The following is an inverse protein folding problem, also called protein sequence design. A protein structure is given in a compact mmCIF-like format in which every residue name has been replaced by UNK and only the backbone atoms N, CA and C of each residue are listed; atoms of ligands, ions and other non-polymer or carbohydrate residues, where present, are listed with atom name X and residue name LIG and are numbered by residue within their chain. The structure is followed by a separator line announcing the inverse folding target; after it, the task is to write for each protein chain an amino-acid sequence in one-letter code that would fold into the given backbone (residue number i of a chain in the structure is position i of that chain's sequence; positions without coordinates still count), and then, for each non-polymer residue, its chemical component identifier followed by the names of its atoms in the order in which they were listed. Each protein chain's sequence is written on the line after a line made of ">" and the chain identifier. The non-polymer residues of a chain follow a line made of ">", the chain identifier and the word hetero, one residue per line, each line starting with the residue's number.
data_IF_692817009542
#
_entry.id   IF_692817009542
#
_cell.length_a   1.000
_cell.length_b   1.000
_cell.length_c   1.000
_cell.angle_alpha   90.00
_cell.angle_beta   90.00
_cell.angle_gamma   90.00
#
_symmetry.space_group_name_H-M   'P 1'
#
loop_
_entity.id
_entity.type
_entity.pdbx_description
1 polymer ?
#
# COMPACT_ATOMS: atom_id res chain seq x y z
N UNK A 1 23.02 -14.64 -27.83
CA UNK A 1 24.52 -15.41 -28.47
C UNK A 1 25.22 -14.35 -29.67
N UNK A 2 26.12 -13.74 -29.69
CA UNK A 2 27.10 -13.38 -30.04
C UNK A 2 26.56 -13.02 -31.57
N UNK A 3 26.66 -11.21 -32.13
CA UNK A 3 28.19 -10.51 -32.34
C UNK A 3 28.42 -9.30 -31.82
N UNK A 4 29.23 -8.81 -30.89
CA UNK A 4 30.52 -7.87 -30.76
C UNK A 4 31.29 -7.48 -32.29
N UNK A 5 30.73 -6.44 -33.03
CA UNK A 5 32.51 -6.08 -33.68
C UNK A 5 32.78 -4.50 -33.33
N UNK A 6 33.76 -4.83 -33.15
CA UNK A 6 34.64 -3.18 -32.97
C UNK A 6 34.96 -2.43 -34.14
N UNK A 7 34.91 -1.55 -33.76
CA UNK A 7 35.40 -0.53 -34.56
C UNK A 7 36.40 0.54 -33.98
N UNK A 8 37.63 0.87 -33.24
CA UNK A 8 38.08 1.91 -32.87
C UNK A 8 38.65 2.43 -33.81
N UNK A 9 38.64 4.18 -33.42
CA UNK A 9 39.60 5.32 -34.57
C UNK A 9 40.11 6.24 -33.26
N UNK A 10 41.34 5.26 -33.59
CA UNK A 10 42.31 6.50 -33.83
C UNK A 10 42.53 7.57 -32.79
N UNK A 11 43.90 7.74 -32.21
CA UNK A 11 44.15 9.18 -31.60
C UNK A 11 44.97 9.69 -32.80
N UNK A 12 44.75 11.08 -32.48
CA UNK A 12 45.11 12.04 -33.54
C UNK A 12 45.84 12.85 -32.26
N UNK A 13 47.41 12.56 -32.30
CA UNK A 13 48.20 13.43 -31.12
C UNK A 13 48.54 14.31 -32.65
N UNK A 14 48.17 15.65 -32.22
CA UNK A 14 49.18 16.40 -32.65
C UNK A 14 49.13 18.32 -31.89
N UNK A 15 49.58 17.87 -31.00
CA UNK A 15 50.72 19.50 -30.55
C UNK A 15 49.31 20.36 -30.32
N UNK A 16 49.25 21.19 -29.25
CA UNK A 16 48.89 22.25 -28.42
C UNK A 16 48.97 22.19 -26.98
N UNK A 17 50.38 22.79 -27.19
CA UNK A 17 51.31 23.36 -25.44
C UNK A 17 50.30 23.57 -24.82
N UNK A 18 50.27 23.50 -23.44
CA UNK A 18 50.87 24.07 -22.69
C UNK A 18 50.46 23.49 -21.23
N UNK A 19 51.50 23.47 -20.42
CA UNK A 19 51.28 22.66 -18.81
C UNK A 19 50.94 24.07 -18.20
N UNK A 20 50.01 23.43 -17.47
CA UNK A 20 48.97 23.97 -15.98
C UNK A 20 49.29 22.69 -14.85
N UNK A 21 49.43 23.21 -13.72
CA UNK A 21 49.23 22.85 -12.43
C UNK A 21 48.36 21.38 -12.28
N UNK A 22 48.72 20.27 -12.07
CA UNK A 22 48.45 19.45 -11.19
C UNK A 22 47.73 20.05 -9.79
N UNK A 23 46.39 20.10 -9.60
CA UNK A 23 45.90 20.18 -8.36
C UNK A 23 45.43 19.21 -7.92
N UNK A 24 45.59 17.65 -7.86
CA UNK A 24 45.09 16.66 -6.55
C UNK A 24 44.44 17.57 -5.33
N UNK A 25 43.65 17.76 -5.43
CA UNK A 25 42.41 18.26 -4.46
C UNK A 25 41.31 17.46 -4.15
N UNK A 26 41.39 15.90 -3.43
CA UNK A 26 40.36 15.35 -2.64
C UNK A 26 40.19 16.25 -1.59
N UNK A 27 38.79 15.76 -1.69
CA UNK A 27 37.91 16.47 0.10
C UNK A 27 36.82 16.96 -0.44
N UNK A 28 35.38 16.87 -0.06
CA UNK A 28 34.63 16.17 0.85
C UNK A 28 33.68 15.48 0.74
N UNK A 29 33.32 14.50 0.30
CA UNK A 29 31.97 13.76 0.39
C UNK A 29 32.19 13.13 1.77
N UNK A 30 31.49 14.08 2.91
CA UNK A 30 31.22 13.73 3.79
C UNK A 30 30.54 14.78 4.79
N UNK A 31 29.35 14.67 4.54
CA UNK A 31 27.91 14.81 5.66
C UNK A 31 26.85 14.50 4.81
N UNK A 32 26.50 13.25 4.14
CA UNK A 32 25.25 12.22 3.47
C UNK A 32 24.88 11.61 4.49
N UNK A 33 25.58 11.04 5.35
CA UNK A 33 24.81 9.84 6.44
C UNK A 33 24.12 10.70 7.61
N UNK A 34 24.55 11.61 7.98
CA UNK A 34 23.47 11.96 9.45
C UNK A 34 22.24 12.94 8.79
N UNK A 35 22.67 13.84 8.22
CA UNK A 35 21.28 14.37 7.17
C UNK A 35 20.17 13.30 6.31
N UNK A 36 20.81 12.36 5.34
CA UNK A 36 19.86 11.25 5.24
C UNK A 36 19.18 10.59 6.54
N UNK A 37 19.72 10.23 7.71
CA UNK A 37 19.46 9.52 8.89
C UNK A 37 18.54 10.68 9.21
N UNK A 38 18.51 11.70 9.22
CA UNK A 38 17.66 12.77 10.16
C UNK A 38 16.22 12.97 9.36
N UNK A 39 16.55 12.58 7.48
CA UNK A 39 15.61 12.76 6.85
C UNK A 39 14.60 11.83 6.77
N UNK A 40 14.85 10.53 6.96
CA UNK A 40 14.44 9.18 7.15
C UNK A 40 13.88 9.20 8.67
N UNK A 41 14.33 9.75 9.55
CA UNK A 41 13.42 9.49 10.80
C UNK A 41 12.56 10.90 10.19
N UNK A 42 12.46 11.43 10.08
CA UNK A 42 11.35 12.82 10.01
C UNK A 42 10.88 12.57 8.90
N UNK A 43 10.80 12.13 7.72
CA UNK A 43 10.10 11.08 7.21
C UNK A 43 8.88 9.89 7.74
N UNK A 44 9.67 9.20 8.58
CA UNK A 44 8.97 8.15 9.21
C UNK A 44 8.02 8.81 10.47
N UNK A 45 8.43 9.87 10.95
CA UNK A 45 7.36 10.45 12.07
C UNK A 45 6.13 10.75 11.32
N UNK A 46 6.38 11.50 10.21
CA UNK A 46 5.32 12.22 9.24
C UNK A 46 4.28 11.19 8.73
N UNK A 47 4.96 10.12 8.34
CA UNK A 47 4.11 8.71 7.84
C UNK A 47 3.04 8.05 8.98
N UNK A 48 3.69 7.75 10.41
CA UNK A 48 3.36 7.20 11.77
C UNK A 48 2.00 7.28 11.94
N UNK A 49 1.29 8.50 11.89
CA UNK A 49 -0.33 8.50 12.13
C UNK A 49 -0.98 7.62 10.94
N UNK A 50 -0.41 7.83 9.79
CA UNK A 50 -1.95 6.86 8.38
C UNK A 50 -1.14 5.57 8.82
N UNK A 51 -1.04 4.56 9.86
CA UNK A 51 -1.42 3.70 10.41
C UNK A 51 -3.05 3.44 10.96
N UNK A 52 -3.76 3.84 10.60
CA UNK A 52 -5.06 3.56 11.48
C UNK A 52 -5.04 1.97 11.67
N UNK A 53 -4.95 1.57 13.21
CA UNK A 53 -5.36 0.46 12.72
C UNK A 53 -6.69 0.06 12.61
N UNK A 54 -6.89 -0.68 11.50
CA UNK A 54 -8.18 -1.22 11.67
C UNK A 54 -8.93 -2.19 12.28
N UNK A 55 -8.88 -1.42 13.99
CA UNK A 55 -9.26 -2.71 14.98
C UNK A 55 -10.58 -2.71 15.00
N UNK A 56 -10.97 -3.73 15.77
CA UNK A 56 -12.41 -4.02 15.73
C UNK A 56 -12.49 -3.48 17.64
N UNK A 57 -13.33 -2.50 17.87
CA UNK A 57 -13.67 -2.44 18.95
C UNK A 57 -14.89 -3.68 19.50
N UNK A 58 -14.16 -4.19 20.41
CA UNK A 58 -14.42 -5.34 21.27
C UNK A 58 -16.07 -5.25 21.40
N UNK A 59 -16.45 -3.97 22.04
CA UNK A 59 -17.91 -3.85 22.40
C UNK A 59 -18.94 -3.95 20.78
N UNK A 60 -18.00 -3.67 20.12
CA UNK A 60 -19.12 -3.90 18.89
C UNK A 60 -19.69 -5.33 19.12
N UNK A 61 -19.14 -6.44 19.47
CA UNK A 61 -19.91 -7.58 19.15
C UNK A 61 -20.46 -8.14 20.23
N UNK A 62 -20.84 -7.06 20.98
CA UNK A 62 -21.60 -6.76 21.91
C UNK A 62 -23.18 -6.35 21.92
N UNK A 63 -23.31 -5.81 20.80
CA UNK A 63 -24.02 -5.29 20.13
C UNK A 63 -24.74 -5.77 18.75
N UNK A 64 -26.67 -5.33 18.57
CA UNK A 64 -26.81 -5.33 17.11
C UNK A 64 -25.78 -5.32 16.11
N UNK A 65 -25.48 -5.92 14.51
CA UNK A 65 -25.05 -5.41 13.76
C UNK A 65 -25.70 -4.07 12.76
N UNK A 66 -25.18 -2.98 12.83
CA UNK A 66 -26.49 -2.48 12.72
C UNK A 66 -25.19 -1.22 11.46
N UNK A 67 -23.96 -1.36 11.53
CA UNK A 67 -22.70 -0.69 10.97
C UNK A 67 -21.54 -1.46 10.42
N UNK A 68 -21.76 -2.76 11.11
CA UNK A 68 -20.07 -3.85 11.14
C UNK A 68 -21.14 -5.01 11.50
N UNK A 69 -20.50 -5.93 10.71
CA UNK A 69 -20.32 -7.18 10.17
C UNK A 69 -19.31 -8.29 11.39
N UNK A 70 -18.90 -7.97 12.22
CA UNK A 70 -17.52 -8.92 12.87
C UNK A 70 -17.29 -10.37 13.02
N UNK A 71 -18.35 -10.72 13.16
CA UNK A 71 -18.47 -12.53 13.42
C UNK A 71 -19.14 -12.63 12.19
N UNK A 72 -18.86 -14.19 12.17
CA UNK A 72 -20.06 -15.33 11.44
C UNK A 72 -21.50 -15.00 11.52
N UNK A 73 -22.22 -14.89 12.36
CA UNK A 73 -23.34 -14.26 12.97
C UNK A 73 -24.15 -12.53 13.06
N UNK A 74 -23.19 -11.89 12.89
CA UNK A 74 -22.94 -10.38 13.34
C UNK A 74 -22.38 -9.66 14.29
N UNK A 75 -23.41 -10.33 15.63
CA UNK A 75 -23.18 -10.48 16.93
C UNK A 75 -23.25 -11.58 17.50
N UNK A 76 -22.72 -11.94 19.04
CA UNK A 76 -22.55 -13.04 20.03
C UNK A 76 -24.29 -13.34 20.35
N UNK A 77 -25.46 -12.99 19.74
CA UNK A 77 -26.54 -13.68 19.83
C UNK A 77 -27.07 -15.25 19.39
N UNK A 78 -26.02 -15.40 17.91
CA UNK A 78 -26.18 -16.60 17.06
C UNK A 78 -27.73 -16.41 16.19
N UNK A 79 -28.00 -15.21 15.87
CA UNK A 79 -29.29 -14.83 14.87
C UNK A 79 -29.24 -14.64 13.66
N UNK A 80 -27.88 -14.47 13.06
CA UNK A 80 -27.29 -13.69 12.08
C UNK A 80 -28.97 -12.42 11.54
N UNK A 81 -28.96 -11.90 12.37
CA UNK A 81 -29.54 -10.96 12.04
C UNK A 81 -29.14 -9.47 12.35
N UNK A 82 -29.66 -8.77 10.76
CA UNK A 82 -29.35 -7.43 10.47
C UNK A 82 -30.81 -6.50 11.01
N UNK A 83 -30.49 -5.13 11.85
CA UNK A 83 -31.07 -4.63 12.06
C UNK A 83 -31.52 -3.69 11.24
N UNK A 84 -30.95 -3.14 10.10
CA UNK A 84 -31.28 -2.75 9.27
C UNK A 84 -32.40 -2.72 7.59
N UNK A 85 -32.97 -1.70 7.65
CA UNK A 85 -34.60 -1.59 7.26
C UNK A 85 -34.66 -0.76 5.80
N UNK A 86 -33.10 -0.19 5.13
CA UNK A 86 -33.29 0.22 4.26
C UNK A 86 -33.62 -0.45 2.66
N UNK A 87 -32.88 -1.82 2.72
CA UNK A 87 -33.76 -2.64 1.99
C UNK A 87 -35.10 -3.22 2.87
N UNK A 88 -36.06 -3.29 2.31
CA UNK A 88 -37.45 -4.06 2.67
C UNK A 88 -38.31 -4.50 1.53
N UNK A 89 -39.66 -4.86 1.77
CA UNK A 89 -40.74 -5.46 1.31
C UNK A 89 -41.47 -4.76 0.01
N UNK A 90 -40.98 -3.31 -0.01
CA UNK A 90 -41.52 -2.07 -0.79
C UNK A 90 -40.36 -2.20 -1.66
N UNK A 91 -39.16 -2.28 -1.66
CA UNK A 91 -37.73 -1.52 -2.63
C UNK A 91 -37.14 -2.90 -2.94
N UNK A 92 -37.19 -4.06 -2.74
CA UNK A 92 -36.71 -5.98 -2.76
C UNK A 92 -36.31 -5.58 -4.29
N UNK A 93 -37.77 -5.42 -5.02
CA UNK A 93 -37.56 -5.54 -6.52
C UNK A 93 -36.68 -4.23 -7.55
N UNK A 94 -35.88 -3.55 -6.90
CA UNK A 94 -35.11 -2.26 -7.55
C UNK A 94 -33.76 -2.77 -6.89
N UNK A 95 -33.38 -3.97 -6.54
CA UNK A 95 -32.00 -3.94 -6.42
C UNK A 95 -31.26 -4.03 -7.69
N UNK A 96 -29.97 -3.84 -8.26
CA UNK A 96 -29.81 -3.70 -8.92
C UNK A 96 -27.59 -3.93 -8.50
N UNK A 97 -27.06 -4.55 -9.13
CA UNK A 97 -25.66 -5.06 -9.02
C UNK A 97 -24.90 -3.59 -8.95
N UNK A 98 -24.07 -3.95 -7.84
CA UNK A 98 -23.33 -2.92 -7.51
C UNK A 98 -21.46 -3.19 -7.77
N UNK A 99 -20.77 -4.36 -7.66
CA UNK A 99 -20.08 -4.71 -7.82
C UNK A 99 -19.90 -6.15 -7.80
N UNK A 100 -18.52 -6.81 -8.33
CA UNK A 100 -18.35 -8.39 -8.56
C UNK A 100 -16.98 -8.15 -8.27
N UNK A 101 -16.22 -8.96 -6.87
CA UNK A 101 -15.10 -9.74 -6.84
C UNK A 101 -14.89 -11.13 -7.53
N UNK A 102 -14.31 -11.10 -8.73
CA UNK A 102 -13.83 -12.98 -9.11
C UNK A 102 -12.46 -13.50 -7.70
N UNK A 103 -13.30 -14.29 -6.85
CA UNK A 103 -12.32 -15.13 -6.04
C UNK A 103 -11.47 -15.90 -6.24
N UNK A 104 -11.83 -16.71 -7.87
CA UNK A 104 -10.36 -17.80 -8.74
C UNK A 104 -10.34 -19.11 -7.39
N UNK A 105 -11.76 -19.64 -7.31
CA UNK A 105 -11.41 -21.12 -6.53
C UNK A 105 -12.27 -21.96 -6.76
N UNK A 106 -12.30 -23.37 -6.54
CA UNK A 106 -13.75 -24.09 -7.16
C UNK A 106 -14.66 -24.18 -6.71
N UNK A 107 -14.47 -24.00 -5.19
CA UNK A 107 -16.17 -23.75 -4.60
C UNK A 107 -15.45 -22.61 -3.09
N UNK A 108 -16.53 -22.03 -2.64
CA UNK A 108 -16.17 -21.44 -1.93
C UNK A 108 -17.54 -21.12 -0.79
N UNK A 109 -17.42 -21.39 0.50
CA UNK A 109 -17.66 -22.01 1.80
C UNK A 109 -17.40 -20.46 3.10
N UNK A 110 -18.15 -19.22 2.45
CA UNK A 110 -17.60 -18.34 2.96
C UNK A 110 -18.83 -17.17 3.81
N UNK A 111 -18.73 -16.68 4.79
CA UNK A 111 -19.20 -15.51 5.45
C UNK A 111 -18.32 -14.10 5.23
N UNK A 112 -18.65 -13.26 4.37
CA UNK A 112 -17.72 -11.91 4.61
C UNK A 112 -18.01 -11.61 5.69
N UNK A 113 -16.77 -10.70 6.18
CA UNK A 113 -16.85 -9.88 7.53
C UNK A 113 -16.60 -8.33 7.31
N UNK A 114 -17.22 -7.64 7.75
CA UNK A 114 -17.40 -6.12 7.69
C UNK A 114 -17.05 -5.43 8.87
N UNK A 115 -16.21 -4.83 8.83
CA UNK A 115 -15.35 -4.08 10.26
C UNK A 115 -14.77 -2.48 9.63
N UNK A 116 -15.38 -1.57 9.51
CA UNK A 116 -15.48 -0.18 9.13
C UNK A 116 -15.09 0.31 7.87
N UNK A 117 -15.77 -0.63 7.19
CA UNK A 117 -16.04 -0.42 5.87
C UNK A 117 -15.20 -1.44 4.82
N UNK A 118 -14.72 -2.31 5.35
CA UNK A 118 -13.44 -3.57 4.92
C UNK A 118 -14.04 -5.10 5.16
N UNK A 119 -14.35 -5.42 4.15
CA UNK A 119 -14.65 -6.81 3.28
C UNK A 119 -13.44 -7.67 3.73
#
# INVERSE_FOLDING_TARGET
>A
MILSHFCGTIQDARASTNRGPIHAGLSCFSSGGRAAVLSLFLAFLLTAPFVAAQGLDPAALLKPATDTWPTYNGDYSGRRFSPLDQINATNIDTLTLAWIFPAHVAAIKSTPLEVNGVL
#
